data_IF_622439524287
#
_entry.id   IF_622439524287
#
_cell.length_a   1.000
_cell.length_b   1.000
_cell.length_c   1.000
_cell.angle_alpha   90.00
_cell.angle_beta   90.00
_cell.angle_gamma   90.00
#
_symmetry.space_group_name_H-M   'P 1'
#
loop_
_entity.id
_entity.type
_entity.pdbx_description
1 polymer ?
#
# COMPACT_ATOMS: atom_id res chain seq x y z
N UNK A 1 4.89 2.34 5.05
CA UNK A 1 6.25 2.56 6.05
C UNK A 1 5.35 2.60 7.26
N UNK A 2 4.33 2.93 7.58
CA UNK A 2 3.56 3.27 9.05
C UNK A 2 3.24 2.12 9.89
N UNK A 3 3.41 0.81 9.32
CA UNK A 3 2.84 0.22 10.29
C UNK A 3 4.03 -0.32 11.27
N UNK A 4 3.11 -0.62 12.63
CA UNK A 4 4.06 -0.86 13.90
C UNK A 4 4.97 -2.51 13.84
N UNK A 5 4.30 -3.34 13.11
CA UNK A 5 5.44 -4.63 13.12
C UNK A 5 5.13 -5.48 14.05
N UNK A 6 3.99 -5.28 14.93
CA UNK A 6 3.77 -6.17 15.88
C UNK A 6 3.78 -7.56 15.72
N UNK A 7 3.44 -8.13 14.77
CA UNK A 7 3.22 -9.25 14.23
C UNK A 7 4.48 -10.29 14.09
N UNK A 8 5.86 -9.38 13.75
CA UNK A 8 6.99 -9.73 13.60
C UNK A 8 7.76 -10.34 15.12
N UNK A 9 7.35 -10.15 15.80
CA UNK A 9 8.36 -10.22 16.92
C UNK A 9 9.39 -9.54 17.32
N UNK A 10 10.02 -8.98 16.52
CA UNK A 10 11.26 -7.51 16.80
C UNK A 10 10.64 -6.41 17.31
N UNK A 11 11.54 -5.59 17.84
CA UNK A 11 11.76 -4.05 18.26
C UNK A 11 11.44 -3.19 17.28
N UNK A 12 12.06 -3.70 15.97
CA UNK A 12 12.40 -3.24 15.20
C UNK A 12 10.76 -3.30 13.71
N UNK A 13 10.35 -2.54 13.55
CA UNK A 13 9.41 -2.80 12.50
C UNK A 13 10.03 -3.64 11.04
N UNK A 14 9.43 -4.94 10.31
CA UNK A 14 9.53 -5.19 9.48
C UNK A 14 9.88 -4.53 8.51
N UNK A 15 9.72 -3.61 8.08
CA UNK A 15 10.32 -2.59 6.66
C UNK A 15 11.03 -2.33 7.21
N UNK A 16 11.92 -1.87 8.28
CA UNK A 16 13.29 -1.25 8.89
C UNK A 16 14.51 -2.69 8.69
N UNK A 17 13.86 -3.66 8.80
CA UNK A 17 14.83 -4.73 8.74
C UNK A 17 15.92 -4.92 7.68
N UNK A 18 17.41 -5.30 7.93
CA UNK A 18 18.52 -5.22 6.94
C UNK A 18 18.67 -6.35 6.42
N UNK A 19 18.62 -6.49 5.76
CA UNK A 19 19.10 -7.64 4.57
C UNK A 19 20.10 -6.97 3.41
N UNK A 20 21.83 -7.52 3.86
CA UNK A 20 22.59 -6.97 3.01
C UNK A 20 23.30 -5.87 3.25
N UNK A 21 22.67 -4.89 4.18
CA UNK A 21 22.90 -3.69 4.82
C UNK A 21 21.87 -3.13 4.17
N UNK A 22 20.92 -3.16 2.81
CA UNK A 22 20.03 -2.55 2.62
C UNK A 22 18.63 -2.92 3.56
N UNK A 23 17.45 -1.96 4.02
CA UNK A 23 16.84 -2.06 4.43
C UNK A 23 15.37 -2.78 3.13
N UNK A 24 14.35 -3.50 4.04
CA UNK A 24 13.45 -3.97 3.48
C UNK A 24 12.16 -2.69 2.47
N UNK A 25 12.32 -1.84 3.27
CA UNK A 25 11.78 -0.31 2.45
C UNK A 25 12.88 0.04 1.08
N UNK A 26 13.72 -0.24 1.46
CA UNK A 26 15.28 0.51 0.34
C UNK A 26 14.60 -0.26 -1.23
N UNK A 27 14.32 -1.01 -1.30
CA UNK A 27 13.79 -1.97 -2.73
C UNK A 27 12.64 -1.71 -2.91
N UNK A 28 11.92 -0.75 -2.43
CA UNK A 28 10.54 -0.50 -2.80
C UNK A 28 10.89 0.99 -3.62
N UNK A 29 11.31 1.53 -2.21
CA UNK A 29 11.84 3.31 -2.41
C UNK A 29 12.43 2.91 -3.68
N UNK A 30 13.18 2.55 -4.30
CA UNK A 30 14.34 2.37 -5.14
C UNK A 30 13.89 2.25 -6.56
N UNK A 31 12.67 0.61 -5.89
CA UNK A 31 11.94 0.52 -7.58
C UNK A 31 10.81 1.60 -8.21
N UNK A 32 10.31 2.49 -7.18
CA UNK A 32 9.67 3.41 -7.45
C UNK A 32 10.49 4.32 -8.26
N UNK A 33 11.31 4.97 -7.21
CA UNK A 33 11.92 6.26 -7.96
C UNK A 33 12.58 6.38 -8.89
N UNK A 34 13.13 4.94 -9.58
CA UNK A 34 13.91 4.81 -10.86
C UNK A 34 12.72 4.58 -11.79
N UNK A 35 11.27 4.09 -11.82
CA UNK A 35 10.78 4.30 -12.67
C UNK A 35 10.11 5.56 -13.42
N UNK A 36 10.64 5.77 -14.69
CA UNK A 36 10.20 6.80 -15.30
C UNK A 36 8.31 7.21 -15.68
N UNK A 37 7.51 6.60 -14.95
CA UNK A 37 6.45 6.94 -15.02
C UNK A 37 5.74 7.55 -13.44
N UNK A 38 6.92 7.49 -12.42
CA UNK A 38 6.60 8.13 -11.35
C UNK A 38 7.07 9.29 -10.88
N UNK A 39 6.30 10.18 -10.81
CA UNK A 39 6.74 11.62 -10.82
C UNK A 39 7.68 12.22 -9.12
N UNK A 40 6.67 11.33 -8.53
CA UNK A 40 7.04 11.42 -7.05
C UNK A 40 6.88 10.08 -6.25
N UNK A 41 7.58 9.89 -5.00
CA UNK A 41 7.54 8.96 -4.02
C UNK A 41 7.58 9.87 -2.94
N UNK A 42 6.53 9.36 -2.02
CA UNK A 42 5.98 9.95 -0.62
C UNK A 42 6.16 9.12 0.27
N UNK A 43 7.03 8.85 1.26
CA UNK A 43 7.15 7.96 2.30
C UNK A 43 6.35 8.19 3.60
N UNK A 44 5.41 7.36 3.94
CA UNK A 44 4.84 7.46 5.23
C UNK A 44 5.33 6.59 6.03
N UNK A 45 5.50 6.86 7.41
CA UNK A 45 6.45 6.52 8.89
C UNK A 45 5.48 6.83 9.80
N UNK A 46 6.04 5.34 10.76
CA UNK A 46 5.40 6.04 12.18
C UNK A 46 6.41 7.27 12.82
N UNK A 47 5.74 7.47 13.94
CA UNK A 47 6.12 8.62 14.02
C UNK A 47 7.32 8.90 14.96
N UNK A 48 7.34 7.11 15.60
CA UNK A 48 9.19 6.72 16.27
C UNK A 48 10.19 7.17 15.47
N UNK A 49 9.62 7.03 13.75
CA UNK A 49 10.81 6.43 13.17
C UNK A 49 10.76 7.85 11.95
N UNK A 50 10.14 8.39 12.13
CA UNK A 50 9.92 9.98 10.94
C UNK A 50 11.78 10.71 11.22
N UNK A 51 12.21 11.33 12.01
CA UNK A 51 13.51 11.52 12.31
C UNK A 51 14.46 11.05 12.10
N UNK A 52 15.22 9.66 11.91
CA UNK A 52 15.70 8.73 11.49
C UNK A 52 15.81 8.22 9.75
N UNK A 53 14.11 8.44 9.60
CA UNK A 53 13.80 7.99 8.21
C UNK A 53 14.32 9.63 7.35
N UNK A 54 13.76 10.72 7.63
CA UNK A 54 14.06 11.97 6.89
C UNK A 54 15.16 12.16 7.24
N UNK A 55 16.59 11.89 7.84
CA UNK A 55 17.69 12.30 7.80
C UNK A 55 18.35 11.26 6.60
N UNK A 56 18.15 10.10 6.32
CA UNK A 56 18.39 9.28 4.95
C UNK A 56 17.76 9.37 3.62
N UNK A 57 16.39 9.51 3.72
CA UNK A 57 15.67 9.64 2.77
C UNK A 57 15.78 11.15 2.44
N UNK A 58 16.45 12.42 1.87
CA UNK A 58 16.29 13.69 2.50
C UNK A 58 15.95 14.42 1.15
N UNK A 59 16.03 13.27 -0.06
CA UNK A 59 15.46 13.59 -1.13
C UNK A 59 13.73 13.25 -1.57
N UNK A 60 13.29 12.71 -0.35
CA UNK A 60 11.78 12.26 -0.52
C UNK A 60 10.94 12.77 0.51
N UNK A 61 9.86 13.50 0.09
CA UNK A 61 8.48 13.98 1.21
C UNK A 61 8.37 12.58 2.25
N UNK A 62 8.65 12.74 3.62
CA UNK A 62 8.61 12.30 4.56
C UNK A 62 7.58 12.17 5.47
N UNK A 63 6.16 12.16 5.44
CA UNK A 63 5.00 12.14 6.36
C UNK A 63 4.86 11.25 7.57
N UNK A 64 4.43 11.70 8.78
CA UNK A 64 4.06 11.13 9.64
C UNK A 64 2.60 10.16 9.35
N UNK A 65 2.30 8.65 9.24
CA UNK A 65 1.50 8.13 9.66
C UNK A 65 0.10 8.77 10.67
N UNK A 66 -0.99 8.15 10.29
CA UNK A 66 -1.99 7.99 11.37
C UNK A 66 -1.70 7.19 12.37
N UNK A 67 -3.10 6.92 13.17
CA UNK A 67 -3.72 5.36 13.97
C UNK A 67 -3.98 4.41 13.54
N UNK A 68 -4.57 4.34 11.85
CA UNK A 68 -4.78 3.45 11.36
C UNK A 68 -4.22 3.07 9.84
N UNK A 69 -4.24 2.31 9.45
CA UNK A 69 -3.81 2.03 7.73
C UNK A 69 -4.47 3.39 6.59
N UNK A 70 -5.98 3.63 7.11
CA UNK A 70 -6.54 4.33 6.35
C UNK A 70 -5.98 5.98 6.91
N UNK A 71 -6.10 6.36 7.44
CA UNK A 71 -5.16 7.75 8.50
C UNK A 71 -3.71 7.74 7.72
N UNK A 72 -2.73 6.88 7.84
CA UNK A 72 -1.69 6.83 7.01
C UNK A 72 -1.78 7.43 5.70
N UNK A 73 -2.63 6.24 5.01
CA UNK A 73 -2.69 6.84 3.60
C UNK A 73 -3.11 7.80 3.32
N UNK A 74 -4.09 8.22 3.63
CA UNK A 74 -4.83 10.03 4.05
C UNK A 74 -3.69 10.94 4.45
N UNK A 75 -2.58 10.63 5.00
CA UNK A 75 -1.43 11.53 5.40
C UNK A 75 -0.83 11.51 3.63
N UNK A 76 -0.65 10.59 3.65
CA UNK A 76 -0.14 10.22 2.53
C UNK A 76 -0.34 11.11 1.10
N UNK A 77 -1.17 10.92 0.67
CA UNK A 77 -2.72 11.68 0.00
C UNK A 77 -2.45 12.83 -0.17
N UNK A 78 -3.10 13.66 1.16
CA UNK A 78 -2.99 15.16 1.18
C UNK A 78 -1.65 15.90 1.10
N UNK A 79 -0.21 15.64 1.13
CA UNK A 79 0.86 15.78 0.75
C UNK A 79 1.36 15.63 -1.03
N UNK A 80 0.57 14.92 -1.29
CA UNK A 80 0.53 14.90 -3.08
C UNK A 80 0.63 16.64 -3.98
N UNK A 81 1.70 16.52 -5.04
CA UNK A 81 2.11 17.48 -5.44
C UNK A 81 0.46 18.17 -6.09
N UNK A 82 -0.14 19.70 -6.46
CA UNK A 82 -0.62 19.77 -7.34
C UNK A 82 -1.01 19.37 -8.33
N UNK A 83 -1.98 19.06 -9.06
CA UNK A 83 -2.04 18.64 -10.13
C UNK A 83 -1.99 16.84 -10.46
N UNK A 84 -1.48 15.83 -9.49
CA UNK A 84 -1.52 14.29 -9.25
C UNK A 84 -2.96 14.16 -9.54
N UNK A 85 -2.33 13.41 -10.71
CA UNK A 85 -3.63 12.58 -11.13
C UNK A 85 -4.05 11.24 -10.93
N UNK A 86 -3.00 10.37 -10.45
CA UNK A 86 -3.30 8.90 -10.21
C UNK A 86 -2.07 9.12 -9.55
N UNK A 87 -2.52 7.95 -8.08
CA UNK A 87 -1.59 7.56 -7.21
C UNK A 87 -1.59 6.02 -7.16
N UNK A 88 -0.15 5.53 -6.80
CA UNK A 88 -0.09 3.97 -6.81
C UNK A 88 0.04 4.41 -4.82
N UNK A 89 -0.53 3.24 -4.28
CA UNK A 89 -0.72 3.33 -2.56
C UNK A 89 0.28 1.98 -2.49
N UNK A 90 1.33 1.64 -1.51
CA UNK A 90 2.27 0.64 -1.57
C UNK A 90 2.76 0.01 -0.21
N UNK A 91 2.93 -0.91 0.28
CA UNK A 91 3.04 -1.73 1.45
C UNK A 91 4.66 -1.79 1.01
N UNK A 92 5.63 -0.56 1.87
CA UNK A 92 6.74 -0.93 2.20
C UNK A 92 7.75 -2.28 2.58
N UNK A 93 6.71 -3.28 2.88
CA UNK A 93 7.54 -4.27 3.57
C UNK A 93 7.22 -5.37 2.17
N UNK A 94 6.94 -4.98 1.05
CA UNK A 94 6.87 -5.84 0.07
C UNK A 94 7.30 -6.11 -0.76
N UNK A 95 9.18 -6.33 -0.91
CA UNK A 95 10.35 -5.91 -1.50
C UNK A 95 10.21 -5.98 -3.08
N UNK A 96 9.73 -7.08 -3.80
CA UNK A 96 9.76 -7.29 -4.68
C UNK A 96 8.50 -6.60 -5.77
N UNK A 97 7.72 -5.81 -5.60
CA UNK A 97 7.58 -4.59 -6.78
C UNK A 97 8.67 -4.44 -8.02
N UNK A 98 8.05 -4.71 -9.23
CA UNK A 98 8.90 -4.10 -10.05
C UNK A 98 8.72 -3.20 -11.35
N UNK A 99 9.08 -2.75 -11.86
CA UNK A 99 8.72 -2.44 -12.92
C UNK A 99 7.37 -2.46 -13.89
N UNK A 100 7.62 -3.92 -14.14
CA UNK A 100 6.15 -4.08 -15.07
C UNK A 100 5.19 -4.27 -14.24
N UNK A 101 4.80 -4.04 -12.61
CA UNK A 101 3.66 -4.32 -12.19
C UNK A 101 3.25 -2.63 -12.20
N UNK A 102 4.15 -1.72 -11.58
CA UNK A 102 3.89 -0.43 -11.63
C UNK A 102 3.72 0.05 -13.04
N UNK A 103 3.93 -0.10 -13.76
CA UNK A 103 3.60 0.20 -15.27
C UNK A 103 2.46 -0.40 -15.99
N UNK A 104 2.10 -1.37 -15.55
CA UNK A 104 0.65 -2.33 -15.78
C UNK A 104 -0.50 -1.60 -14.91
N UNK A 105 -0.14 -1.51 -13.57
CA UNK A 105 -1.50 -0.50 -12.90
C UNK A 105 -1.54 0.89 -13.24
N UNK A 106 -0.67 1.32 -13.50
CA UNK A 106 -0.56 3.35 -14.02
C UNK A 106 -1.70 2.87 -15.60
N UNK A 107 -1.16 2.18 -16.08
CA UNK A 107 -1.63 1.71 -17.73
C UNK A 107 -3.16 1.08 -17.67
N UNK A 108 -3.50 0.45 -16.65
CA UNK A 108 -4.89 -0.13 -16.25
C UNK A 108 -5.67 1.32 -15.78
N UNK A 109 -5.15 2.05 -14.77
CA UNK A 109 -6.02 3.33 -14.12
C UNK A 109 -6.15 4.17 -15.71
N UNK A 110 -6.15 3.73 -16.94
CA UNK A 110 -5.94 4.39 -18.19
C UNK A 110 -7.96 5.08 -18.35
N UNK A 111 -8.43 3.69 -17.91
CA UNK A 111 -9.73 3.21 -17.90
C UNK A 111 -10.32 2.79 -16.71
N UNK A 112 -9.78 2.77 -15.35
CA UNK A 112 -10.67 2.56 -14.60
C UNK A 112 -9.98 3.52 -13.17
N UNK A 113 -11.01 3.47 -12.46
CA UNK A 113 -10.62 4.79 -11.35
C UNK A 113 -9.73 4.06 -10.23
N UNK A 114 -9.98 2.65 -10.03
CA UNK A 114 -8.97 2.14 -8.87
C UNK A 114 -8.86 0.59 -9.63
N UNK A 115 -7.40 0.29 -9.49
CA UNK A 115 -6.69 -1.16 -9.78
C UNK A 115 -6.48 -1.89 -8.54
N UNK A 116 -5.94 -3.22 -8.30
CA UNK A 116 -5.01 -3.27 -7.50
C UNK A 116 -3.95 -4.55 -8.14
N UNK A 117 -3.58 -4.92 -7.79
CA UNK A 117 -2.31 -6.14 -8.11
C UNK A 117 -3.01 -7.24 -7.20
N UNK A 118 -2.84 -8.07 -7.67
CA UNK A 118 -3.60 -9.82 -6.93
C UNK A 118 -3.16 -11.10 -7.64
N UNK A 119 -2.71 -11.72 -7.11
CA UNK A 119 -2.17 -13.38 -7.36
C UNK A 119 -3.52 -14.26 -7.16
N UNK A 120 -3.43 -15.27 -8.04
CA UNK A 120 -3.75 -16.68 -7.89
C UNK A 120 -3.80 -16.90 -6.27
N UNK A 121 -5.21 -17.73 -5.88
CA UNK A 121 -4.74 -18.44 -4.11
C UNK A 121 -4.35 -19.32 -4.93
N UNK A 122 -3.71 -20.06 -4.16
CA UNK A 122 -2.75 -21.68 -4.58
C UNK A 122 -3.15 -22.52 -3.62
N UNK A 123 -3.77 -22.22 -1.94
CA UNK A 123 -4.32 -22.97 -1.08
C UNK A 123 -5.56 -22.81 -1.38
N UNK A 124 -6.23 -23.83 -0.52
CA UNK A 124 -7.42 -24.61 -0.30
C UNK A 124 -8.31 -23.35 0.80
N UNK A 125 -9.05 -22.61 0.04
CA UNK A 125 -9.72 -21.51 1.34
C UNK A 125 -11.27 -22.00 1.87
N UNK A 126 -11.31 -21.85 2.88
CA UNK A 126 -12.39 -22.58 3.72
C UNK A 126 -13.00 -21.31 4.87
N UNK A 127 -14.25 -20.71 4.88
CA UNK A 127 -14.93 -20.05 5.61
C UNK A 127 -15.17 -20.73 6.84
N UNK A 128 -15.17 -20.19 8.08
CA UNK A 128 -15.18 -20.94 9.31
C UNK A 128 -16.50 -19.71 10.00
N UNK A 129 -16.75 -20.26 10.58
CA UNK A 129 -18.16 -19.60 12.07
C UNK A 129 -17.95 -20.94 13.06
N UNK A 130 -17.82 -20.16 14.22
CA UNK A 130 -17.96 -20.94 15.34
C UNK A 130 -17.12 -22.53 15.43
N UNK A 131 -15.70 -22.37 14.64
CA UNK A 131 -15.26 -23.54 14.31
C UNK A 131 -15.30 -24.53 13.37
N UNK A 132 -16.74 -24.37 13.07
CA UNK A 132 -16.87 -25.00 11.75
C UNK A 132 -16.83 -24.61 10.71
N UNK A 133 -16.41 -25.51 9.28
CA UNK A 133 -16.50 -25.07 8.19
C UNK A 133 -17.50 -25.13 7.85
N UNK A 134 -17.96 -23.92 7.22
CA UNK A 134 -19.59 -23.23 6.50
C UNK A 134 -19.20 -23.13 5.10
N UNK A 135 -18.61 -23.27 4.32
CA UNK A 135 -17.93 -23.20 3.02
C UNK A 135 -16.78 -22.95 2.57
N UNK A 136 -16.59 -24.02 1.47
CA UNK A 136 -15.29 -24.02 0.45
C UNK A 136 -15.39 -23.29 -0.50
N UNK A 137 -15.21 -21.88 -0.63
CA UNK A 137 -15.30 -21.11 -2.27
C UNK A 137 -14.35 -21.74 -3.06
N UNK A 138 -15.12 -21.51 -4.12
CA UNK A 138 -13.89 -22.38 -5.63
C UNK A 138 -12.34 -21.13 -6.15
N UNK A 139 -11.85 -21.47 -5.60
CA UNK A 139 -10.42 -20.95 -5.08
C UNK A 139 -10.35 -20.09 -7.04
N UNK A 140 -10.89 -21.13 -7.91
CA UNK A 140 -10.52 -20.64 -9.38
C UNK A 140 -11.00 -18.82 -9.24
N UNK A 141 -11.98 -18.74 -8.45
CA UNK A 141 -12.55 -17.39 -9.08
C UNK A 141 -11.74 -16.28 -7.59
N UNK A 142 -11.02 -16.93 -6.64
CA UNK A 142 -10.43 -16.12 -6.11
C UNK A 142 -9.07 -15.75 -6.24
N UNK A 143 -8.45 -14.63 -5.46
CA UNK A 143 -7.30 -13.68 -5.83
C UNK A 143 -6.82 -13.54 -4.20
N UNK A 144 -5.67 -13.65 -4.01
CA UNK A 144 -5.05 -12.74 -2.89
C UNK A 144 -4.27 -11.76 -3.41
N UNK A 145 -4.75 -10.58 -2.82
CA UNK A 145 -5.13 -9.36 -2.87
C UNK A 145 -3.14 -8.42 -2.50
N UNK A 146 -2.31 -7.92 -3.72
CA UNK A 146 -1.21 -7.54 -3.48
C UNK A 146 -1.20 -5.83 -3.05
N UNK A 147 -0.12 -5.35 -3.42
CA UNK A 147 0.15 -4.02 -3.69
C UNK A 147 1.17 -3.69 -4.33
N UNK A 148 1.56 -2.96 -5.66
CA UNK A 148 0.51 -1.10 -5.31
C UNK A 148 -0.51 -1.50 -5.86
N UNK A 149 -1.60 -1.00 -4.56
CA UNK A 149 -2.91 -0.61 -5.60
C UNK A 149 -3.17 0.88 -5.99
N UNK A 150 -3.90 1.24 -7.09
CA UNK A 150 -3.73 2.14 -7.64
C UNK A 150 -4.76 2.79 -8.36
N UNK A 151 -4.80 4.18 -8.22
CA UNK A 151 -6.57 5.10 -8.03
C UNK A 151 -5.97 6.17 -8.61
N UNK A 152 -7.21 6.80 -9.23
CA UNK A 152 -7.55 7.94 -9.81
C UNK A 152 -7.79 8.80 -8.63
N UNK A 153 -6.62 9.61 -8.45
CA UNK A 153 -7.10 10.44 -6.99
C UNK A 153 -8.36 11.29 -6.64
N UNK A 154 -8.70 11.79 -7.25
CA UNK A 154 -10.00 12.42 -7.17
C UNK A 154 -11.07 11.10 -6.47
N UNK A 155 -10.88 10.47 -7.26
CA UNK A 155 -11.80 9.31 -6.62
C UNK A 155 -11.07 8.79 -5.20
N UNK A 156 -9.88 8.43 -4.83
CA UNK A 156 -9.56 7.70 -3.52
C UNK A 156 -9.82 9.04 -2.31
N UNK A 157 -9.48 10.22 -2.96
CA UNK A 157 -9.69 11.45 -2.25
C UNK A 157 -11.15 11.55 -1.31
N UNK A 158 -11.78 11.09 -2.33
CA UNK A 158 -13.40 11.10 -2.33
C UNK A 158 -13.63 10.17 -1.42
N UNK A 159 -13.47 8.45 -1.69
CA UNK A 159 -13.45 7.90 -0.91
C UNK A 159 -12.71 7.75 0.41
N UNK A 160 -11.55 8.14 1.01
CA UNK A 160 -11.04 8.79 2.25
C UNK A 160 -11.70 9.37 2.91
N UNK A 161 -12.58 10.48 2.50
CA UNK A 161 -13.10 11.73 3.31
C UNK A 161 -14.71 10.88 3.72
N UNK A 162 -15.60 10.20 2.83
CA UNK A 162 -17.09 9.55 3.16
C UNK A 162 -16.75 8.28 3.50
N UNK A 163 -15.87 7.37 3.74
CA UNK A 163 -15.66 6.41 4.28
C UNK A 163 -15.84 6.25 5.71
N UNK A 164 -17.00 5.55 6.50
CA UNK A 164 -16.83 5.71 7.85
C UNK A 164 -16.94 4.19 8.31
N UNK A 165 -15.23 4.20 9.58
CA UNK A 165 -14.72 3.09 9.92
C UNK A 165 -13.67 2.39 9.26
N UNK A 166 -12.59 1.30 9.93
CA UNK A 166 -11.59 1.13 9.61
C UNK A 166 -11.59 0.22 8.50
N UNK A 167 -10.39 0.26 7.07
CA UNK A 167 -10.18 -0.56 6.03
C UNK A 167 -8.42 -1.37 6.31
N UNK A 168 -9.19 -2.21 6.16
CA UNK A 168 -7.56 -3.17 5.76
C UNK A 168 -6.71 -2.51 4.94
N UNK A 169 -7.57 -2.48 3.08
CA UNK A 169 -6.76 -1.99 2.31
C UNK A 169 -7.72 -0.83 2.03
N UNK A 170 -7.34 -0.29 0.89
CA UNK A 170 -7.56 1.23 0.05
C UNK A 170 -8.31 0.93 -0.83
N UNK A 171 -8.17 -0.45 -1.68
CA UNK A 171 -9.28 -0.24 -2.71
C UNK A 171 -10.59 -0.61 -2.08
N UNK A 172 -10.95 -1.38 -0.78
CA UNK A 172 -12.52 -1.33 0.15
C UNK A 172 -12.49 0.16 0.07
N UNK A 173 -12.22 1.12 0.02
CA UNK A 173 -12.83 2.44 0.29
C UNK A 173 -13.54 2.74 -0.71
N UNK A 174 -12.68 2.54 -1.71
CA UNK A 174 -13.89 2.93 -3.19
C UNK A 174 -14.46 2.04 -3.92
N UNK A 175 -14.56 0.92 -3.19
CA UNK A 175 -15.32 -0.28 -3.70
C UNK A 175 -17.16 0.41 -3.13
N UNK A 176 -17.09 0.76 -1.65
CA UNK A 176 -18.10 1.83 -1.13
C UNK A 176 -18.82 2.58 -1.10
N UNK A 177 -17.85 3.46 -2.21
CA UNK A 177 -18.49 4.45 -2.89
C UNK A 177 -19.91 4.34 -4.44
N UNK A 178 -19.56 2.75 -4.80
CA UNK A 178 -20.34 2.37 -5.68
C UNK A 178 -20.23 2.27 -6.63
#
# INVERSE_FOLDING_TARGET
AAGSGIRFGTDIPKQFVKINNRRILDFSVHTFDSNPLIDEVIIVVNRNWGNIISKEYSNFKIVSGGETRKDSSFAGLITCNSGTNKVLIHDSARPFVDHSIIENCIKALDNNSAVTTAIPVIDTIIQIQDDNIIEMPNRSILRAEQTPQGFDYQTIMKAQKQFRGDATDDIRLVMELG
#
